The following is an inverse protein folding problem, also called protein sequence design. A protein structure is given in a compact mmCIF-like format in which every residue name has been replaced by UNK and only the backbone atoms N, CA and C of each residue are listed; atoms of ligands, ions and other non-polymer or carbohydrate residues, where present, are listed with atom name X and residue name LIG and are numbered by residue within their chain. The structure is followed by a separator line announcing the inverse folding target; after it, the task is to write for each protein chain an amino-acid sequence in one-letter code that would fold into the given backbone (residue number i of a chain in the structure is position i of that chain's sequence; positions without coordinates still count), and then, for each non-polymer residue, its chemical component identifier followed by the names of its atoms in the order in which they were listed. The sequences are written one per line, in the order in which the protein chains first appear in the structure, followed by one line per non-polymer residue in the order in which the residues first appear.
data_IF_786282217381
#
_entry.id   IF_786282217381
#
_cell.length_a   1.000
_cell.length_b   1.000
_cell.length_c   1.000
_cell.angle_alpha   90.00
_cell.angle_beta   90.00
_cell.angle_gamma   90.00
#
_symmetry.space_group_name_H-M   'P 1'
#
loop_
_entity.id
_entity.type
_entity.pdbx_description
1 polymer ?
#
# COMPACT_ATOMS: atom_id res chain seq x y z
N UNK A 1 -15.49 15.28 17.60
CA UNK A 1 -13.85 14.92 18.34
C UNK A 1 -12.94 15.93 17.80
N UNK A 2 -11.86 16.85 18.24
CA UNK A 2 -11.42 17.94 17.90
C UNK A 2 -10.06 17.00 17.24
N UNK A 3 -9.46 16.98 16.26
CA UNK A 3 -8.04 16.57 15.63
C UNK A 3 -7.06 16.46 16.87
N UNK A 4 -7.09 17.68 18.19
CA UNK A 4 -6.21 17.40 19.12
C UNK A 4 -6.45 15.76 20.06
N UNK A 5 -7.41 15.68 20.35
CA UNK A 5 -8.15 14.28 21.13
C UNK A 5 -7.89 12.92 19.79
N UNK A 6 -8.15 13.62 18.28
CA UNK A 6 -7.63 12.23 17.49
C UNK A 6 -6.01 11.88 17.61
N UNK A 7 -5.15 12.99 17.95
CA UNK A 7 -3.73 12.80 17.40
C UNK A 7 -3.49 11.44 18.82
N UNK A 8 -4.33 11.81 20.30
CA UNK A 8 -3.57 11.17 21.17
C UNK A 8 -3.96 9.62 20.66
N UNK A 9 -4.49 8.85 20.01
CA UNK A 9 -5.47 7.65 19.80
C UNK A 9 -4.53 7.00 18.93
N UNK A 10 -4.72 5.83 18.80
CA UNK A 10 -3.71 4.75 18.20
C UNK A 10 -4.78 3.86 18.01
N UNK A 11 -4.58 3.38 16.59
CA UNK A 11 -4.85 2.69 15.63
C UNK A 11 -4.20 1.24 15.31
N UNK A 12 -4.89 0.08 14.93
CA UNK A 12 -4.55 -0.28 14.21
C UNK A 12 -5.55 -0.72 13.40
N UNK A 13 -4.74 -0.98 11.69
CA UNK A 13 -5.48 -0.82 10.35
C UNK A 13 -4.82 -2.06 9.82
N UNK A 14 -6.30 -3.20 9.54
CA UNK A 14 -6.03 -4.29 9.22
C UNK A 14 -6.59 -4.76 7.72
N UNK A 15 -5.42 -5.03 6.45
CA UNK A 15 -5.34 -5.12 5.44
C UNK A 15 -4.38 -4.97 4.54
N UNK A 16 -4.66 -4.51 3.35
CA UNK A 16 -3.51 -4.49 2.23
C UNK A 16 -2.43 -3.11 2.13
N UNK A 17 -1.40 -3.38 1.90
CA UNK A 17 -0.67 -2.19 1.34
C UNK A 17 0.00 -3.48 -0.10
N UNK A 18 0.23 -2.18 -1.01
CA UNK A 18 0.71 -2.60 -2.21
C UNK A 18 1.67 -1.48 -2.72
N UNK A 19 2.12 -1.69 -4.09
CA UNK A 19 2.64 -0.64 -5.06
C UNK A 19 1.89 -0.41 -5.81
N UNK A 20 1.99 0.85 -6.37
CA UNK A 20 0.89 1.22 -7.64
C UNK A 20 1.59 2.00 -8.87
N UNK A 21 1.78 1.89 -9.55
CA UNK A 21 2.79 2.45 -11.05
C UNK A 21 1.50 3.37 -11.80
N UNK A 22 1.90 4.33 -12.02
CA UNK A 22 1.40 4.80 -13.13
C UNK A 22 1.96 5.71 -14.06
N UNK A 23 1.46 5.78 -15.32
CA UNK A 23 2.73 5.86 -16.64
C UNK A 23 2.37 7.28 -16.54
N UNK A 24 3.75 7.46 -16.92
CA UNK A 24 4.04 9.18 -16.86
C UNK A 24 4.80 9.28 -18.36
N UNK A 25 4.72 11.04 -18.91
CA UNK A 25 3.30 11.95 -18.19
C UNK A 25 1.92 11.51 -18.19
N UNK A 26 1.09 12.59 -17.36
CA UNK A 26 -0.18 13.03 -17.03
C UNK A 26 -1.02 12.41 -18.68
N UNK A 27 -1.78 11.54 -18.90
CA UNK A 27 -2.33 10.85 -19.98
C UNK A 27 -1.93 10.28 -20.96
N UNK A 28 -0.31 9.23 -20.24
CA UNK A 28 0.16 8.39 -21.14
C UNK A 28 -0.57 7.05 -20.73
N UNK A 29 -0.91 6.37 -21.82
CA UNK A 29 -1.28 5.04 -21.88
C UNK A 29 -0.33 4.35 -21.62
N UNK A 30 -0.74 3.02 -21.00
CA UNK A 30 0.53 1.90 -20.41
C UNK A 30 1.32 1.30 -21.22
N UNK A 31 0.78 0.84 -22.42
CA UNK A 31 1.34 -0.03 -23.67
C UNK A 31 2.10 1.40 -24.70
N UNK A 32 1.65 2.35 -24.07
CA UNK A 32 2.89 4.22 -24.58
C UNK A 32 4.12 4.84 -23.50
N UNK A 33 3.76 3.98 -22.27
CA UNK A 33 4.84 4.00 -21.17
C UNK A 33 6.38 3.89 -21.61
N UNK A 34 7.19 4.49 -21.09
CA UNK A 34 8.39 4.41 -21.07
C UNK A 34 9.00 4.41 -19.26
N UNK A 35 8.19 5.32 -18.85
CA UNK A 35 8.30 5.52 -17.27
C UNK A 35 7.17 5.38 -16.29
N UNK A 36 7.27 4.96 -15.22
CA UNK A 36 6.28 5.06 -14.45
C UNK A 36 6.57 5.56 -13.09
N UNK A 37 5.97 6.20 -12.54
CA UNK A 37 5.61 6.73 -11.05
C UNK A 37 5.26 5.35 -9.94
N UNK A 38 5.74 5.56 -9.43
CA UNK A 38 5.93 4.87 -8.13
C UNK A 38 5.41 5.55 -7.14
N UNK A 39 4.35 4.81 -6.55
CA UNK A 39 3.50 5.16 -4.79
C UNK A 39 2.77 3.91 -3.97
N UNK A 40 2.79 3.99 -2.73
CA UNK A 40 2.45 3.21 -2.04
C UNK A 40 0.69 2.99 -1.97
N UNK A 41 0.46 1.73 -2.63
CA UNK A 41 -0.99 1.10 -2.43
C UNK A 41 -1.64 1.01 -2.11
N UNK A 42 -2.91 0.68 -1.87
CA UNK A 42 -4.00 -0.37 -0.63
C UNK A 42 -4.28 0.56 0.56
N UNK A 43 -5.90 0.36 0.32
CA UNK A 43 -6.43 1.54 0.82
C UNK A 43 -6.50 1.91 2.62
N UNK A 44 -5.90 -0.07 3.05
CA UNK A 44 -5.73 0.41 4.42
C UNK A 44 -4.53 0.51 4.28
N UNK A 45 -3.45 0.76 4.09
CA UNK A 45 -2.17 1.65 4.38
C UNK A 45 -2.57 2.87 4.01
N UNK A 46 -3.11 3.13 3.04
CA UNK A 46 -3.69 5.15 2.91
C UNK A 46 -4.33 5.32 3.69
N UNK A 47 -4.97 4.07 4.52
CA UNK A 47 -5.57 5.35 6.02
C UNK A 47 -4.86 5.20 6.82
N UNK A 48 -3.68 4.05 7.12
CA UNK A 48 -2.63 3.86 8.40
C UNK A 48 -2.03 5.25 7.85
N UNK A 49 -1.33 5.58 6.72
CA UNK A 49 -0.60 7.03 6.49
C UNK A 49 -1.75 8.28 6.65
N UNK A 50 -2.46 8.63 6.33
CA UNK A 50 -3.19 9.66 6.67
C UNK A 50 -3.32 9.54 7.74
N UNK A 51 -3.74 8.89 9.05
CA UNK A 51 -4.17 9.22 10.35
C UNK A 51 -2.69 9.04 11.16
N UNK A 52 -1.43 8.58 10.59
CA UNK A 52 -0.09 9.07 10.99
C UNK A 52 0.06 10.40 10.62
N UNK A 53 -0.09 11.18 9.61
CA UNK A 53 -0.22 12.82 9.07
C UNK A 53 -1.07 13.50 9.55
N UNK A 54 -2.49 12.92 10.17
CA UNK A 54 -2.91 13.60 11.70
C UNK A 54 -2.14 13.67 12.80
N UNK A 55 -1.26 12.74 13.06
CA UNK A 55 -0.22 13.35 14.51
C UNK A 55 -0.95 11.76 15.84
N UNK A 56 -1.92 10.78 14.81
CA UNK A 56 -1.88 9.53 15.37
C UNK A 56 -1.27 8.82 15.55
N UNK A 57 -0.77 7.72 16.43
CA UNK A 57 -0.32 6.66 15.84
C UNK A 57 -1.15 5.11 15.42
N UNK A 58 -0.50 5.36 14.36
CA UNK A 58 -1.02 4.33 13.35
C UNK A 58 0.03 2.82 12.92
N UNK A 59 -0.83 1.84 13.37
CA UNK A 59 -0.43 0.12 13.06
C UNK A 59 -0.83 -0.17 11.78
N UNK A 60 -0.21 -0.99 11.41
CA UNK A 60 -0.71 -1.60 10.29
C UNK A 60 -0.84 -3.75 10.20
N UNK A 61 -1.72 -4.11 10.10
CA UNK A 61 -1.39 -5.52 9.99
C UNK A 61 -1.63 -6.24 8.91
N UNK A 62 -0.96 -6.98 8.23
CA UNK A 62 -1.00 -7.17 6.78
C UNK A 62 -0.12 -8.34 6.64
N UNK A 63 0.07 -8.69 5.46
CA UNK A 63 1.25 -9.91 4.94
C UNK A 63 1.96 -9.42 3.59
N UNK A 64 3.30 -9.62 3.52
CA UNK A 64 4.07 -9.10 2.35
C UNK A 64 4.62 -9.90 1.87
N UNK A 65 5.27 -10.02 0.40
CA UNK A 65 6.33 -11.14 -0.03
C UNK A 65 7.73 -10.81 0.27
N UNK A 66 8.24 -11.56 0.37
CA UNK A 66 9.67 -11.50 0.66
C UNK A 66 10.70 -10.99 -0.72
N UNK A 67 10.39 -10.19 -1.36
CA UNK A 67 10.97 -9.44 -2.66
C UNK A 67 11.15 -8.09 -2.97
N UNK A 68 11.67 -7.44 -4.05
CA UNK A 68 12.12 -6.14 -4.20
C UNK A 68 10.30 -5.11 -4.26
N UNK A 69 9.26 -5.95 -4.58
CA UNK A 69 7.75 -5.44 -3.93
C UNK A 69 7.40 -5.24 -2.41
N UNK A 70 7.91 -6.23 -1.93
CA UNK A 70 7.14 -6.24 -0.20
C UNK A 70 8.33 -5.11 0.23
N UNK A 71 9.76 -5.18 -0.01
CA UNK A 71 10.77 -4.62 0.37
C UNK A 71 10.36 -3.02 0.31
N UNK A 72 10.07 -2.74 -0.85
CA UNK A 72 9.66 -1.21 -1.09
C UNK A 72 8.27 -0.73 0.15
N UNK A 73 7.32 -1.57 0.26
CA UNK A 73 6.26 -1.41 1.03
C UNK A 73 6.47 -0.86 2.06
N UNK A 74 7.37 -2.11 3.13
CA UNK A 74 8.08 -2.09 4.01
C UNK A 74 8.47 0.00 4.07
N UNK A 75 9.62 -0.21 3.55
CA UNK A 75 9.87 0.99 3.52
C UNK A 75 9.16 2.77 3.21
N UNK A 76 7.98 2.19 2.80
CA UNK A 76 6.97 3.14 2.59
C UNK A 76 6.05 3.29 3.61
N UNK A 77 6.21 2.30 4.75
CA UNK A 77 5.11 2.36 5.88
C UNK A 77 6.06 3.05 6.75
N UNK A 78 7.60 2.89 6.78
CA UNK A 78 8.83 3.16 7.82
C UNK A 78 8.51 5.17 7.62
N UNK A 79 8.79 5.48 6.01
CA UNK A 79 8.63 7.02 5.31
C UNK A 79 7.73 7.46 6.34
N UNK A 80 6.26 6.78 6.55
CA UNK A 80 4.77 7.52 6.78
C UNK A 80 4.84 7.51 8.46
N UNK A 81 5.92 6.48 9.36
CA UNK A 81 5.81 6.71 10.20
C UNK A 81 4.92 5.72 10.79
N UNK A 82 4.51 4.49 10.04
CA UNK A 82 3.18 3.48 10.13
C UNK A 82 4.36 2.68 11.14
N UNK A 83 3.93 1.95 12.42
CA UNK A 83 3.99 1.02 12.95
C UNK A 83 3.70 -0.76 12.07
N UNK A 84 4.88 -0.67 11.76
CA UNK A 84 5.03 -2.36 11.18
C UNK A 84 5.04 -3.64 11.41
N UNK A 85 5.45 -3.73 13.02
CA UNK A 85 5.53 -4.50 14.12
C UNK A 85 4.56 -6.08 13.57
N UNK A 86 3.03 -5.45 12.70
CA UNK A 86 2.53 -6.52 12.42
C UNK A 86 2.53 -7.24 10.80
N UNK A 87 3.64 -6.38 10.52
CA UNK A 87 3.54 -6.75 8.76
C UNK A 87 4.78 -8.04 8.57
N UNK A 88 4.05 -9.21 8.40
CA UNK A 88 4.58 -10.49 8.49
C UNK A 88 5.38 -10.70 6.89
N UNK A 89 6.51 -10.89 6.31
CA UNK A 89 6.99 -11.27 5.13
C UNK A 89 6.65 -12.77 4.86
N UNK A 90 6.29 -13.31 3.90
CA UNK A 90 6.31 -14.47 3.16
C UNK A 90 7.32 -14.38 1.90
N UNK A 91 7.64 -16.08 2.20
CA UNK A 91 8.51 -16.65 0.82
C UNK A 91 7.26 -17.58 0.32
N UNK A 92 7.84 -17.21 -1.34
CA UNK A 92 6.56 -18.60 -1.90
C UNK A 92 6.56 -17.83 -3.24
N UNK A 93 4.94 -18.31 -3.86
CA UNK A 93 4.44 -17.61 -4.92
C UNK A 93 3.71 -16.55 -5.02
N UNK A 94 3.05 -16.21 -3.53
CA UNK A 94 2.19 -14.87 -3.06
C UNK A 94 3.22 -14.01 -2.78
N UNK A 95 2.68 -12.88 -4.45
CA UNK A 95 3.54 -11.78 -4.28
C UNK A 95 2.35 -10.39 -3.49
N UNK A 96 2.81 -9.30 -2.84
CA UNK A 96 2.50 -8.52 -2.44
C UNK A 96 1.94 -7.62 -3.95
N UNK A 97 0.18 -7.11 -3.60
CA UNK A 97 -0.43 -6.46 -4.78
C UNK A 97 0.58 -5.99 -5.56
N UNK A 98 0.50 -5.40 -6.93
CA UNK A 98 0.79 -4.56 -7.64
C UNK A 98 -0.62 -3.87 -8.52
N UNK A 99 -0.51 -2.72 -8.04
CA UNK A 99 -1.44 -1.79 -9.54
C UNK A 99 -1.07 -0.89 -10.56
N UNK A 100 -1.55 -0.97 -11.65
CA UNK A 100 -1.08 -0.41 -12.34
C UNK A 100 -2.48 0.36 -13.28
N UNK A 101 -2.14 1.73 -13.22
CA UNK A 101 -3.05 2.76 -13.33
C UNK A 101 -3.22 3.78 -14.16
N UNK A 102 -4.02 4.21 -15.58
CA UNK A 102 -4.01 5.27 -16.10
C UNK A 102 -4.21 6.57 -15.24
N UNK A 103 -3.80 7.93 -15.61
CA UNK A 103 -4.04 9.07 -15.19
C UNK A 103 -4.87 10.19 -16.29
N UNK A 104 -5.61 9.31 -17.49
CA UNK A 104 -6.14 9.85 -18.25
C UNK A 104 -7.83 10.39 -17.55
N UNK A 105 -7.93 10.95 -18.49
CA UNK A 105 -9.33 11.57 -17.86
C UNK A 105 -10.91 10.98 -19.04
N UNK A 106 -10.47 10.11 -19.62
CA UNK A 106 -10.97 9.64 -20.70
C UNK A 106 -10.91 7.88 -20.71
N UNK A 107 -11.36 7.09 -21.22
CA UNK A 107 -10.90 5.75 -21.29
C UNK A 107 -9.29 5.05 -20.58
N UNK A 108 -9.47 6.06 -18.96
CA UNK A 108 -8.44 5.00 -18.23
C UNK A 108 -8.49 3.37 -18.03
N UNK A 109 -7.23 2.91 -17.95
CA UNK A 109 -8.02 1.58 -17.64
C UNK A 109 -6.68 1.22 -16.10
N UNK A 110 -7.48 0.36 -15.84
CA UNK A 110 -6.58 0.28 -14.12
C UNK A 110 -6.86 -1.31 -13.85
N UNK A 111 -5.80 -1.93 -13.63
CA UNK A 111 -6.10 -3.56 -13.12
C UNK A 111 -4.97 -3.59 -12.01
N UNK A 112 -5.62 -4.59 -11.17
CA UNK A 112 -4.86 -5.09 -10.34
C UNK A 112 -4.66 -6.04 -10.08
N UNK A 113 -3.16 -6.50 -10.18
CA UNK A 113 -2.61 -7.90 -9.82
C UNK A 113 -2.74 -8.35 -8.69
N UNK A 114 -3.57 -9.25 -8.02
CA UNK A 114 -4.05 -9.51 -6.27
C UNK A 114 -4.28 -10.57 -6.51
N UNK A 115 -3.85 -11.81 -7.82
CA UNK A 115 -3.86 -13.18 -7.60
C UNK A 115 -3.31 -13.87 -6.48
N UNK A 116 -4.01 -14.56 -5.69
CA UNK A 116 -3.36 -15.25 -4.18
C UNK A 116 -2.63 -14.59 -3.82
N UNK A 117 -2.82 -13.19 -3.55
CA UNK A 117 -1.70 -12.04 -3.15
C UNK A 117 -1.17 -12.55 -1.58
N UNK A 118 0.35 -11.78 -1.13
CA UNK A 118 0.41 -12.22 0.02
C UNK A 118 -0.45 -12.08 1.33
N UNK A 119 -1.35 -10.55 0.85
CA UNK A 119 -2.22 -10.23 1.83
C UNK A 119 -3.71 -11.16 2.53
N UNK A 120 -3.52 -12.07 1.86
CA UNK A 120 -4.49 -13.45 1.49
C UNK A 120 -4.43 -14.00 2.59
N UNK A 121 -2.84 -14.00 2.90
CA UNK A 121 -2.37 -14.96 3.94
C UNK A 121 -2.37 -14.52 5.42
N UNK A 122 -2.93 -13.62 5.86
CA UNK A 122 -3.17 -13.18 6.75
C UNK A 122 -3.78 -14.02 7.65
N UNK A 123 -3.47 -14.15 9.20
CA UNK A 123 -3.83 -15.27 10.05
C UNK A 123 -4.32 -14.56 11.23
N UNK A 124 -5.08 -15.00 12.30
CA UNK A 124 -5.43 -14.78 13.54
C UNK A 124 -4.00 -14.64 14.56
N UNK A 125 -2.83 -15.55 13.98
CA UNK A 125 -1.66 -15.35 14.76
C UNK A 125 -0.67 -14.45 14.48
N UNK A 126 -1.19 -13.51 12.93
CA UNK A 126 -0.38 -12.54 13.13
C UNK A 126 -0.34 -10.98 13.59
#
# INVERSE_FOLDING_TARGET
MSLDTLGRKSFLVIGRVGMDLTPTPVNTRTEEATQMMVAMGGSSANIAAGLSKLGCKAALLTVVSDDSVGRYCLNQLDHYGIDRRHVRSIKGEERTSLAVYETRTQDHQSVIYRNNAADFQMTIAD
#
